data_IF_555698502771
#
_entry.id   IF_555698502771
#
_cell.length_a   1.000
_cell.length_b   1.000
_cell.length_c   1.000
_cell.angle_alpha   90.00
_cell.angle_beta   90.00
_cell.angle_gamma   90.00
#
_symmetry.space_group_name_H-M   'P 1'
#
loop_
_entity.id
_entity.type
_entity.pdbx_description
1 polymer ?
#
# COMPACT_ATOMS: atom_id res chain seq x y z
N UNK A 1 58.75 -35.73 -35.30
CA UNK A 1 58.42 -36.15 -33.71
C UNK A 1 58.20 -35.11 -33.21
N UNK A 2 56.70 -35.59 -32.38
CA UNK A 2 56.09 -35.15 -31.20
C UNK A 2 56.00 -33.28 -31.25
N UNK A 3 54.63 -32.65 -30.61
CA UNK A 3 53.95 -32.95 -30.23
C UNK A 3 52.88 -31.84 -30.78
N UNK A 4 51.46 -33.14 -31.01
CA UNK A 4 49.95 -32.27 -30.99
C UNK A 4 49.60 -31.92 -29.53
N UNK A 5 49.61 -30.60 -29.30
CA UNK A 5 48.72 -30.48 -28.53
C UNK A 5 47.81 -28.63 -28.82
N UNK A 6 47.03 -28.73 -29.20
CA UNK A 6 45.86 -27.66 -28.95
C UNK A 6 44.12 -28.26 -29.50
N UNK A 7 43.94 -28.44 -28.65
CA UNK A 7 42.66 -28.96 -29.00
C UNK A 7 41.15 -28.25 -28.96
N UNK A 8 40.80 -27.77 -29.84
CA UNK A 8 38.95 -27.63 -29.64
C UNK A 8 38.77 -26.63 -28.36
N UNK A 9 38.00 -25.82 -28.32
CA UNK A 9 37.05 -24.80 -27.92
C UNK A 9 36.78 -23.24 -28.28
N UNK A 10 35.72 -23.86 -29.51
CA UNK A 10 34.89 -22.30 -29.53
C UNK A 10 33.69 -23.21 -29.31
N UNK A 11 33.14 -22.53 -27.95
CA UNK A 11 31.57 -22.56 -27.71
C UNK A 11 30.88 -21.74 -28.32
N UNK A 12 30.34 -21.66 -29.33
CA UNK A 12 28.93 -20.72 -29.37
C UNK A 12 28.45 -20.60 -28.25
N UNK A 13 28.29 -19.55 -27.20
CA UNK A 13 27.45 -19.21 -26.51
C UNK A 13 26.27 -18.22 -27.12
N UNK A 14 25.34 -19.35 -27.43
CA UNK A 14 24.07 -19.15 -27.75
C UNK A 14 23.15 -18.59 -26.02
N UNK A 15 23.10 -17.51 -25.67
CA UNK A 15 22.10 -17.09 -24.43
C UNK A 15 20.96 -17.20 -25.70
N UNK A 16 20.22 -18.57 -25.09
CA UNK A 16 19.23 -18.62 -25.02
C UNK A 16 18.18 -18.39 -23.85
N UNK A 17 17.72 -16.58 -24.30
CA UNK A 17 16.85 -16.01 -23.15
C UNK A 17 15.66 -17.30 -23.63
N UNK A 18 15.86 -18.13 -21.86
CA UNK A 18 14.51 -18.67 -21.73
C UNK A 18 13.25 -17.74 -21.35
N UNK A 19 12.41 -17.88 -22.18
CA UNK A 19 11.18 -17.25 -22.46
C UNK A 19 10.99 -17.75 -20.86
N UNK A 20 10.26 -16.83 -20.10
CA UNK A 20 9.91 -16.96 -18.55
C UNK A 20 8.62 -17.37 -19.12
N UNK A 21 8.39 -18.58 -18.14
CA UNK A 21 6.72 -19.33 -18.32
C UNK A 21 6.18 -18.29 -18.49
N UNK A 22 4.99 -18.39 -18.71
CA UNK A 22 3.82 -16.87 -18.49
C UNK A 22 3.13 -16.73 -17.34
N UNK A 23 3.01 -15.69 -16.59
CA UNK A 23 2.41 -16.26 -15.03
C UNK A 23 0.58 -16.33 -15.10
N UNK A 24 0.95 -17.62 -13.93
CA UNK A 24 -0.17 -18.33 -13.69
C UNK A 24 -1.65 -17.14 -14.14
N UNK A 25 -2.63 -17.99 -14.43
CA UNK A 25 -3.72 -18.04 -14.56
C UNK A 25 -4.21 -17.44 -13.22
N UNK A 26 -5.12 -15.87 -13.25
CA UNK A 26 -5.52 -15.85 -11.77
C UNK A 26 -6.56 -16.50 -11.79
N UNK A 27 -7.43 -16.98 -10.35
CA UNK A 27 -8.57 -17.53 -10.05
C UNK A 27 -9.59 -16.52 -10.36
N UNK A 28 -11.01 -17.79 -11.05
CA UNK A 28 -11.96 -16.99 -11.80
C UNK A 28 -12.74 -15.53 -10.80
N UNK A 29 -13.07 -14.71 -11.45
CA UNK A 29 -13.51 -13.12 -10.44
C UNK A 29 -14.71 -14.03 -9.50
N UNK A 30 -15.80 -14.17 -10.66
CA UNK A 30 -17.16 -15.35 -9.27
C UNK A 30 -16.07 -15.77 -7.92
N UNK A 31 -15.10 -16.74 -7.84
CA UNK A 31 -14.97 -17.41 -6.87
C UNK A 31 -13.93 -16.15 -6.18
N UNK A 32 -13.20 -15.32 -6.84
CA UNK A 32 -12.38 -14.18 -6.07
C UNK A 32 -13.92 -13.13 -5.32
N UNK A 33 -14.88 -13.10 -6.01
CA UNK A 33 -16.00 -12.01 -5.35
C UNK A 33 -16.00 -12.94 -3.72
N UNK A 34 -16.83 -14.09 -4.37
CA UNK A 34 -17.05 -15.21 -2.79
C UNK A 34 -15.87 -14.84 -1.80
N UNK A 35 -15.08 -15.70 -2.06
CA UNK A 35 -14.18 -15.08 -0.92
C UNK A 35 -13.78 -13.56 -0.75
N UNK A 36 -13.70 -12.43 -1.28
CA UNK A 36 -13.47 -11.14 -1.01
C UNK A 36 -14.96 -11.13 -0.45
N UNK A 37 -16.02 -11.42 -0.23
CA UNK A 37 -17.23 -11.10 0.50
C UNK A 37 -17.04 -12.08 1.96
N UNK A 38 -16.29 -12.77 2.26
CA UNK A 38 -16.08 -13.67 3.53
C UNK A 38 -14.87 -12.92 4.26
N UNK A 39 -13.76 -12.87 3.66
CA UNK A 39 -13.05 -11.80 4.54
C UNK A 39 -12.86 -10.79 4.96
N UNK A 40 -13.90 -9.55 4.12
CA UNK A 40 -14.73 -8.39 4.27
C UNK A 40 -15.74 -9.04 5.55
N UNK A 41 -16.17 -9.86 5.74
CA UNK A 41 -17.23 -10.37 6.74
C UNK A 41 -16.31 -10.35 7.67
N UNK A 42 -15.35 -11.60 7.53
CA UNK A 42 -14.90 -11.64 8.84
C UNK A 42 -13.35 -10.69 9.54
N UNK A 43 -13.00 -10.33 8.39
CA UNK A 43 -12.48 -8.28 8.96
C UNK A 43 -13.50 -7.67 9.83
N UNK A 44 -14.51 -7.35 9.01
CA UNK A 44 -15.41 -6.36 9.91
C UNK A 44 -16.23 -7.68 11.30
N UNK A 45 -16.09 -8.67 11.45
CA UNK A 45 -16.54 -8.79 12.91
C UNK A 45 -15.59 -9.06 13.98
N UNK A 46 -14.08 -8.80 13.52
CA UNK A 46 -13.31 -8.70 14.28
C UNK A 46 -13.21 -6.75 15.13
N UNK A 47 -13.92 -6.27 14.70
CA UNK A 47 -13.94 -4.80 15.38
C UNK A 47 -14.83 -5.20 16.79
N UNK A 48 -14.05 -4.93 17.64
CA UNK A 48 -15.24 -4.51 19.14
C UNK A 48 -16.36 -4.08 19.52
N UNK A 49 -16.63 -2.46 18.62
CA UNK A 49 -17.56 -2.05 18.14
C UNK A 49 -17.83 -2.31 16.56
N UNK A 50 -19.58 -2.95 16.46
CA UNK A 50 -19.81 -2.97 14.90
C UNK A 50 -20.10 -2.21 14.36
N UNK A 51 -19.88 -0.71 14.66
CA UNK A 51 -20.14 0.78 14.15
C UNK A 51 -19.17 1.22 13.73
N UNK A 52 -18.34 0.62 14.09
CA UNK A 52 -16.65 1.17 14.04
C UNK A 52 -15.67 0.16 13.47
N UNK A 53 -15.12 1.08 12.55
CA UNK A 53 -13.77 0.21 11.83
C UNK A 53 -12.60 -0.05 12.71
N UNK A 54 -12.20 0.16 13.62
CA UNK A 54 -11.29 0.30 14.75
C UNK A 54 -11.20 -1.60 15.04
N UNK A 55 -9.93 -1.71 15.24
CA UNK A 55 -9.05 -3.35 15.68
C UNK A 55 -9.29 -3.38 17.14
N UNK A 56 -8.89 -4.03 17.61
CA UNK A 56 -9.02 -4.23 18.83
C UNK A 56 -7.46 -4.13 19.53
N UNK A 57 -6.80 -3.87 20.60
CA UNK A 57 -5.50 -4.61 21.03
C UNK A 57 -5.43 -6.27 20.65
N UNK A 58 -4.09 -6.71 20.28
CA UNK A 58 -3.04 -5.74 20.26
C UNK A 58 -2.81 -5.13 18.92
N UNK A 59 -3.83 -4.61 18.64
CA UNK A 59 -3.39 -3.91 17.17
C UNK A 59 -3.30 -2.45 17.34
N UNK A 60 -2.53 -1.86 16.37
CA UNK A 60 -2.06 -0.33 16.72
C UNK A 60 -3.22 0.37 15.86
N UNK A 61 -3.32 1.64 16.11
CA UNK A 61 -4.41 2.39 15.55
C UNK A 61 -4.24 2.80 14.47
N UNK A 62 -2.88 3.09 13.77
CA UNK A 62 -2.49 2.85 12.44
C UNK A 62 -3.17 1.85 11.42
N UNK A 63 -3.17 0.76 12.08
CA UNK A 63 -3.77 -0.66 11.28
C UNK A 63 -5.01 -0.58 10.97
N UNK A 64 -5.86 0.23 12.30
CA UNK A 64 -7.35 0.63 12.13
C UNK A 64 -7.39 1.37 10.83
N UNK A 65 -6.83 2.56 10.35
CA UNK A 65 -7.21 3.30 9.16
C UNK A 65 -6.62 2.49 8.21
N UNK A 66 -5.52 1.28 7.95
CA UNK A 66 -5.59 0.59 6.76
C UNK A 66 -6.70 -0.62 6.87
N UNK A 67 -7.60 -0.90 7.63
CA UNK A 67 -8.40 -1.92 7.68
C UNK A 67 -9.25 -0.67 7.17
N UNK A 68 -10.19 0.35 7.16
CA UNK A 68 -10.74 1.20 6.92
C UNK A 68 -10.82 1.47 5.46
N UNK A 69 -9.19 1.62 5.40
CA UNK A 69 -9.16 1.74 3.30
C UNK A 69 -9.45 0.45 2.81
N UNK A 70 -9.19 -1.01 3.22
CA UNK A 70 -9.70 -2.06 2.76
C UNK A 70 -11.04 -2.20 2.49
N UNK A 71 -11.84 -1.52 3.23
CA UNK A 71 -13.04 -1.76 3.35
C UNK A 71 -13.54 -0.93 1.90
N UNK A 72 -12.85 0.44 2.02
CA UNK A 72 -13.20 1.82 1.55
C UNK A 72 -12.95 0.91 -0.03
N UNK A 73 -12.30 0.10 -0.05
CA UNK A 73 -11.89 -0.12 -1.73
C UNK A 73 -12.64 -1.81 -1.93
N UNK A 74 -13.08 -2.39 -0.73
CA UNK A 74 -14.09 -3.48 -1.50
C UNK A 74 -15.26 -3.29 -1.84
N UNK A 75 -15.80 -2.04 -1.39
CA UNK A 75 -17.40 -1.87 -2.24
C UNK A 75 -17.15 -1.40 -3.44
N UNK A 76 -16.10 -0.58 -3.79
CA UNK A 76 -16.06 -0.41 -5.50
C UNK A 76 -15.78 -1.66 -6.20
N UNK A 77 -15.26 -2.62 -5.87
CA UNK A 77 -14.41 -3.56 -6.61
C UNK A 77 -15.39 -5.02 -6.38
N UNK A 78 -16.45 -4.96 -5.37
CA UNK A 78 -17.48 -6.04 -5.49
C UNK A 78 -18.66 -5.51 -6.12
N UNK A 79 -19.14 -4.45 -5.84
CA UNK A 79 -20.49 -3.53 -5.79
C UNK A 79 -21.15 -4.04 -4.39
N UNK A 80 -20.17 -4.43 -3.04
CA UNK A 80 -21.23 -4.72 -1.91
C UNK A 80 -20.76 -3.44 -1.38
N UNK A 81 -21.72 -2.67 -0.77
CA UNK A 81 -21.54 -1.24 -0.35
C UNK A 81 -22.10 -1.82 1.46
N UNK A 82 -22.53 -2.90 1.46
CA UNK A 82 -22.68 -2.89 3.11
C UNK A 82 -22.25 -2.06 4.37
N UNK A 83 -21.19 -1.77 4.08
CA UNK A 83 -20.44 -1.56 4.94
C UNK A 83 -19.67 0.40 4.93
N UNK A 84 -20.57 0.85 4.22
CA UNK A 84 -20.46 2.17 4.03
C UNK A 84 -20.50 2.99 4.98
N UNK A 85 -22.10 3.28 5.89
CA UNK A 85 -21.83 3.90 6.85
C UNK A 85 -21.11 3.84 8.01
N UNK A 86 -20.82 2.50 8.30
CA UNK A 86 -19.62 2.01 9.57
C UNK A 86 -18.37 2.52 8.90
N UNK A 87 -17.73 2.82 7.94
CA UNK A 87 -16.34 3.30 7.63
C UNK A 87 -16.75 5.41 7.31
N UNK A 88 -17.53 5.71 6.90
CA UNK A 88 -18.14 6.94 7.53
C UNK A 88 -18.19 7.49 8.57
N UNK A 89 -18.88 6.86 9.52
CA UNK A 89 -18.81 7.32 10.70
C UNK A 89 -17.17 6.62 11.70
N UNK A 90 -16.54 5.57 11.02
CA UNK A 90 -15.24 5.62 11.88
C UNK A 90 -14.79 6.90 11.64
N UNK A 91 -14.28 7.23 10.10
CA UNK A 91 -13.55 8.09 10.04
C UNK A 91 -13.41 9.66 10.20
N UNK A 92 -15.52 9.84 10.93
CA UNK A 92 -15.74 11.45 10.94
C UNK A 92 -15.29 11.53 12.47
N UNK A 93 -15.42 9.94 13.31
CA UNK A 93 -14.77 10.05 14.78
C UNK A 93 -12.98 10.39 15.09
N UNK A 94 -12.91 9.36 13.86
CA UNK A 94 -10.86 9.55 14.38
C UNK A 94 -10.51 11.05 13.74
N UNK A 95 -11.23 11.66 13.02
CA UNK A 95 -10.67 13.10 12.56
C UNK A 95 -10.88 14.20 13.09
N UNK A 96 -11.10 14.01 14.65
CA UNK A 96 -10.55 15.04 15.76
C UNK A 96 -11.21 16.43 15.58
N UNK A 97 -11.49 17.37 16.89
CA UNK A 97 -11.61 18.25 16.18
C UNK A 97 -11.14 19.65 15.71
N UNK A 98 -9.69 19.34 15.25
CA UNK A 98 -8.96 20.05 14.04
C UNK A 98 -9.18 19.25 12.71
N UNK A 99 -10.07 18.09 12.48
CA UNK A 99 -9.99 17.76 11.23
C UNK A 99 -8.86 16.83 10.62
N UNK A 100 -7.51 16.86 11.36
CA UNK A 100 -6.10 16.29 11.09
C UNK A 100 -6.08 14.70 11.56
N UNK A 101 -6.45 14.20 12.25
CA UNK A 101 -6.56 12.70 12.76
C UNK A 101 -5.34 12.86 14.16
N UNK A 102 -5.08 13.86 14.12
CA UNK A 102 -4.25 14.01 15.34
C UNK A 102 -4.74 13.57 16.75
N UNK A 103 -5.26 12.15 17.00
CA UNK A 103 -5.47 11.61 18.22
C UNK A 103 -4.36 11.27 19.12
N UNK A 104 -4.30 11.26 20.29
CA UNK A 104 -3.54 10.68 21.32
C UNK A 104 -2.65 9.80 20.94
N UNK A 105 -3.21 8.80 20.01
CA UNK A 105 -2.81 7.43 19.25
C UNK A 105 -2.08 7.95 18.00
N UNK A 106 -1.93 8.95 17.63
CA UNK A 106 -0.98 9.21 16.69
C UNK A 106 0.04 10.14 16.89
N UNK A 107 1.23 8.88 17.55
CA UNK A 107 2.82 8.92 18.15
C UNK A 107 3.50 9.46 16.98
N UNK A 108 3.61 8.94 15.48
CA UNK A 108 4.07 8.91 14.18
C UNK A 108 3.55 9.94 13.39
N UNK A 109 4.34 10.01 12.22
CA UNK A 109 3.84 10.75 11.29
C UNK A 109 2.83 9.64 10.30
N UNK A 110 3.83 8.32 9.96
CA UNK A 110 3.39 7.31 9.52
C UNK A 110 1.74 7.43 10.36
N UNK A 111 1.78 6.83 11.62
CA UNK A 111 0.34 6.63 12.19
C UNK A 111 -0.86 7.77 11.77
N UNK A 112 -0.61 9.13 11.54
CA UNK A 112 -1.72 9.86 10.90
C UNK A 112 -1.56 10.00 9.67
N UNK A 113 -0.50 9.28 9.03
CA UNK A 113 -0.94 9.57 7.26
C UNK A 113 -1.75 8.32 7.09
N UNK A 114 -1.64 7.37 7.55
CA UNK A 114 -2.58 5.93 7.05
C UNK A 114 -3.81 6.74 7.06
N UNK A 115 -4.28 7.45 8.08
CA UNK A 115 -5.42 7.97 8.36
C UNK A 115 -5.97 9.07 7.10
N UNK A 116 -4.97 9.39 6.77
CA UNK A 116 -5.15 10.34 5.72
C UNK A 116 -5.85 10.02 4.25
N UNK A 117 -4.41 9.01 4.02
CA UNK A 117 -4.89 7.83 3.04
C UNK A 117 -5.91 7.49 3.09
N UNK A 118 -6.56 6.33 3.98
CA UNK A 118 -8.36 6.06 4.11
C UNK A 118 -9.26 7.33 4.01
N UNK A 119 -8.98 8.88 4.31
CA UNK A 119 -9.93 10.12 4.17
C UNK A 119 -9.86 10.38 2.47
N UNK A 120 -8.11 10.13 1.94
CA UNK A 120 -8.47 10.27 0.87
C UNK A 120 -8.70 9.50 -0.50
N UNK A 121 -8.69 8.09 -0.09
CA UNK A 121 -9.57 6.80 -0.82
C UNK A 121 -11.10 6.93 -1.02
N UNK A 122 -12.12 7.72 0.55
CA UNK A 122 -13.00 7.90 0.64
C UNK A 122 -13.55 8.82 -0.69
N UNK A 123 -12.75 9.75 -0.77
CA UNK A 123 -12.63 10.87 -1.54
C UNK A 123 -12.54 10.58 -2.92
N UNK A 124 -11.47 9.79 -3.17
CA UNK A 124 -11.42 8.95 -5.05
C UNK A 124 -12.57 8.23 -5.02
N UNK A 125 -13.03 7.53 -4.42
CA UNK A 125 -14.17 6.37 -4.40
C UNK A 125 -15.82 7.08 -4.04
N UNK A 126 -15.62 8.29 -4.28
CA UNK A 126 -17.05 9.53 -4.30
C UNK A 126 -17.43 9.35 -2.75
N UNK A 127 -17.38 8.56 -1.74
CA UNK A 127 -17.94 8.31 -0.91
C UNK A 127 -19.24 8.96 0.36
N UNK A 128 -20.36 9.27 -0.01
CA UNK A 128 -21.52 10.16 0.38
C UNK A 128 -20.84 11.17 1.98
N UNK A 129 -20.65 12.42 2.05
CA UNK A 129 -20.08 13.10 2.41
C UNK A 129 -20.74 12.76 4.10
N UNK A 130 -19.99 12.52 5.32
CA UNK A 130 -21.04 12.83 6.77
C UNK A 130 -20.01 13.92 7.16
N UNK A 131 -20.95 14.73 8.22
CA UNK A 131 -19.86 15.68 8.91
C UNK A 131 -20.11 16.93 7.83
N UNK A 132 -19.10 17.44 8.64
CA UNK A 132 -19.04 19.14 8.12
C UNK A 132 -17.39 19.67 7.24
N UNK A 133 -16.63 18.46 6.85
CA UNK A 133 -15.71 18.44 5.98
C UNK A 133 -15.47 17.50 5.30
N UNK A 134 -15.10 17.84 3.76
CA UNK A 134 -14.85 17.57 2.78
C UNK A 134 -13.73 15.88 3.14
N UNK A 135 -14.22 14.77 2.50
CA UNK A 135 -12.72 13.61 3.07
C UNK A 135 -11.59 14.06 2.33
N UNK A 136 -11.33 14.91 1.22
CA UNK A 136 -10.39 15.10 0.90
C UNK A 136 -9.99 16.54 1.13
N UNK A 137 -10.56 17.11 2.09
CA UNK A 137 -9.95 18.61 3.11
C UNK A 137 -9.50 17.68 4.28
N UNK A 138 -9.57 16.79 4.88
CA UNK A 138 -8.84 16.09 6.21
C UNK A 138 -7.61 15.65 5.69
N UNK A 139 -7.53 14.98 4.72
CA UNK A 139 -6.50 14.61 3.26
C UNK A 139 -5.58 15.90 3.15
N UNK A 140 -5.85 16.54 3.20
CA UNK A 140 -4.85 17.84 2.97
C UNK A 140 -4.26 18.72 4.31
N UNK A 141 -5.26 18.79 5.20
CA UNK A 141 -4.88 18.84 6.52
C UNK A 141 -3.78 18.29 7.26
N UNK A 142 -3.96 17.39 7.43
CA UNK A 142 -2.82 15.99 7.37
C UNK A 142 -1.15 16.10 6.61
N UNK A 143 -1.11 16.13 4.68
CA UNK A 143 -0.03 16.72 4.38
C UNK A 143 0.05 18.68 4.95
N UNK A 144 -0.92 19.16 5.14
CA UNK A 144 -0.24 20.54 5.69
C UNK A 144 0.49 20.38 6.80
N UNK A 145 -0.04 19.70 7.59
CA UNK A 145 1.08 19.55 9.08
C UNK A 145 1.91 18.45 9.00
N UNK A 146 1.85 17.72 8.07
CA UNK A 146 3.10 16.82 8.02
C UNK A 146 4.22 17.93 7.38
N UNK A 147 3.48 18.71 6.25
CA UNK A 147 4.60 19.67 5.36
C UNK A 147 5.13 20.27 6.28
N UNK A 148 4.92 20.91 7.44
CA UNK A 148 5.72 22.10 8.53
C UNK A 148 6.62 21.18 9.23
N UNK A 149 5.97 19.84 9.50
CA UNK A 149 7.06 19.35 10.03
C UNK A 149 8.39 18.53 9.49
N UNK A 150 8.45 18.91 8.13
CA UNK A 150 9.57 18.19 7.16
C UNK A 150 10.92 19.57 7.16
N UNK A 151 11.86 18.73 7.73
CA UNK A 151 12.70 19.74 8.07
C UNK A 151 13.96 19.45 6.72
N UNK A 152 14.22 20.90 6.15
CA UNK A 152 15.39 21.08 4.93
C UNK A 152 17.09 21.23 5.42
N UNK A 153 17.29 21.18 6.73
CA UNK A 153 18.51 21.06 7.39
C UNK A 153 19.66 20.35 6.89
N UNK A 154 21.07 20.93 6.04
CA UNK A 154 21.92 20.14 6.00
C UNK A 154 22.16 18.96 7.56
N UNK A 155 22.47 20.05 8.53
CA UNK A 155 22.26 19.16 10.10
C UNK A 155 21.00 17.95 10.32
N UNK A 156 20.00 18.15 9.66
CA UNK A 156 18.85 17.19 9.69
C UNK A 156 18.75 16.31 8.33
N UNK A 157 19.81 16.00 7.97
CA UNK A 157 19.41 14.95 6.60
C UNK A 157 19.37 15.63 5.27
N UNK A 158 19.63 17.07 5.12
CA UNK A 158 19.19 17.66 3.65
C UNK A 158 17.81 17.75 3.17
N UNK A 159 16.80 17.13 4.53
CA UNK A 159 14.85 16.81 4.11
C UNK A 159 14.84 15.64 5.13
N UNK A 160 12.98 15.17 5.29
CA UNK A 160 13.20 14.15 5.51
C UNK A 160 12.23 14.58 6.68
N UNK A 161 11.33 13.63 6.86
CA UNK A 161 10.13 13.79 7.95
C UNK A 161 10.82 12.81 9.17
N UNK A 162 10.53 13.07 10.08
CA UNK A 162 10.75 12.35 11.48
C UNK A 162 9.72 11.14 11.56
N UNK A 163 10.20 9.99 12.28
CA UNK A 163 9.07 9.52 12.54
C UNK A 163 8.43 9.46 13.58
N UNK A 164 8.74 9.55 14.70
CA UNK A 164 7.70 10.16 15.58
C UNK A 164 7.44 11.73 15.66
N UNK A 165 5.90 12.16 16.08
CA UNK A 165 5.46 13.64 16.20
C UNK A 165 6.32 14.58 17.39
N UNK A 166 6.79 14.19 18.44
CA UNK A 166 6.51 14.79 19.13
C UNK A 166 7.99 14.10 19.90
N UNK A 167 9.25 15.18 20.36
CA UNK A 167 10.32 14.68 21.15
C UNK A 167 10.26 14.40 22.45
N UNK A 168 10.31 13.09 22.70
CA UNK A 168 10.79 12.57 24.11
C UNK A 168 12.36 12.31 24.49
N UNK A 169 12.73 12.56 25.36
CA UNK A 169 13.91 12.67 25.75
C UNK A 169 14.44 10.97 26.05
N UNK A 170 15.29 10.64 24.67
CA UNK A 170 15.94 9.18 24.74
C UNK A 170 15.16 8.92 23.20
N UNK A 171 15.26 7.28 23.26
CA UNK A 171 15.69 6.78 21.79
C UNK A 171 13.92 6.51 21.21
N UNK A 172 12.72 7.38 21.65
CA UNK A 172 11.87 6.99 21.25
C UNK A 172 11.60 6.85 19.46
N UNK A 173 12.94 7.37 19.25
CA UNK A 173 12.63 7.45 17.48
C UNK A 173 12.30 8.38 16.53
N UNK A 174 12.16 9.74 17.60
CA UNK A 174 12.55 10.96 17.17
C UNK A 174 13.11 11.57 15.97
N UNK A 175 14.31 10.96 16.47
CA UNK A 175 15.63 11.33 15.59
C UNK A 175 15.90 10.63 14.42
N UNK A 176 14.74 9.61 13.95
CA UNK A 176 14.98 8.54 13.20
C UNK A 176 14.10 8.93 12.24
N UNK A 177 14.97 8.73 10.66
CA UNK A 177 14.12 9.35 9.74
C UNK A 177 13.92 8.28 8.68
N UNK A 178 12.32 7.44 8.37
CA UNK A 178 12.35 6.24 8.43
C UNK A 178 11.39 6.32 6.83
N UNK A 179 11.65 5.18 5.95
CA UNK A 179 11.03 5.18 4.71
C UNK A 179 9.67 5.04 4.60
N UNK A 180 8.80 4.47 5.25
CA UNK A 180 7.37 4.66 5.32
C UNK A 180 6.90 5.90 5.88
N UNK A 181 7.02 6.56 6.37
CA UNK A 181 6.63 7.63 6.79
C UNK A 181 6.57 9.33 6.21
N UNK A 182 8.38 8.82 5.18
CA UNK A 182 8.13 9.49 4.21
C UNK A 182 7.72 9.16 2.40
N UNK A 183 7.36 7.67 2.68
CA UNK A 183 6.74 7.50 1.39
C UNK A 183 5.35 7.41 1.54
N UNK A 184 4.97 7.58 2.65
CA UNK A 184 3.37 8.05 3.23
C UNK A 184 2.90 9.28 2.58
N UNK A 185 4.02 10.39 3.10
CA UNK A 185 3.91 11.70 2.56
C UNK A 185 4.06 11.59 1.44
N UNK A 186 4.85 11.28 0.67
CA UNK A 186 5.12 11.03 -0.90
C UNK A 186 3.81 10.59 -1.69
N UNK A 187 3.44 9.67 -1.29
CA UNK A 187 2.18 8.96 -1.91
C UNK A 187 1.25 9.87 -1.85
N UNK A 188 0.47 10.47 -0.45
CA UNK A 188 -0.34 11.55 0.00
C UNK A 188 -0.27 12.75 -0.84
N UNK A 189 0.85 13.23 -1.55
CA UNK A 189 1.09 14.58 -1.83
C UNK A 189 0.65 14.36 -3.50
N UNK A 190 1.24 12.83 -3.92
CA UNK A 190 1.03 12.16 -5.36
C UNK A 190 -0.29 12.48 -5.72
N UNK A 191 -1.07 11.60 -4.61
CA UNK A 191 -2.43 11.34 -4.86
C UNK A 191 -3.34 12.88 -4.19
N UNK A 192 -3.04 13.63 -4.11
CA UNK A 192 -3.74 15.10 -3.56
C UNK A 192 -3.05 15.70 -5.03
N UNK A 193 -2.23 16.05 -5.71
CA UNK A 193 -1.60 16.53 -6.97
C UNK A 193 -2.61 15.63 -7.90
N UNK A 194 -3.10 14.83 -8.06
CA UNK A 194 -3.51 14.47 -8.99
C UNK A 194 -5.20 13.98 -8.88
N UNK A 195 -5.89 14.22 -7.88
CA UNK A 195 -7.16 13.98 -7.46
C UNK A 195 -7.16 15.71 -8.01
N UNK A 196 -6.67 16.49 -7.12
CA UNK A 196 -7.06 18.15 -6.94
C UNK A 196 -6.52 18.98 -8.18
N UNK A 197 -5.46 18.85 -9.19
CA UNK A 197 -4.09 19.21 -9.79
C UNK A 197 -3.82 19.95 -8.60
N UNK A 198 -3.77 19.99 -7.75
CA UNK A 198 -2.87 21.12 -6.68
C UNK A 198 -1.02 20.96 -7.17
N UNK A 199 -0.38 22.01 -7.20
CA UNK A 199 0.96 22.38 -8.04
C UNK A 199 1.64 22.08 -6.82
N UNK A 200 1.65 22.63 -5.21
CA UNK A 200 1.95 22.39 -4.47
C UNK A 200 2.14 20.90 -3.61
N UNK A 201 1.46 20.36 -3.88
CA UNK A 201 1.15 18.71 -3.77
C UNK A 201 2.30 17.73 -4.76
N UNK A 202 2.14 18.50 -6.22
CA UNK A 202 2.83 18.11 -6.76
C UNK A 202 4.64 18.60 -6.63
N UNK A 203 4.97 19.19 -5.76
CA UNK A 203 5.86 20.04 -5.75
C UNK A 203 6.48 18.98 -4.44
N UNK A 204 5.80 18.53 -3.58
CA UNK A 204 6.34 18.13 -2.49
C UNK A 204 6.58 16.65 -3.04
N UNK A 205 5.52 16.00 -3.66
CA UNK A 205 6.02 14.46 -4.10
C UNK A 205 7.11 14.29 -4.99
N UNK A 206 7.61 15.62 -5.85
CA UNK A 206 8.50 15.48 -6.24
C UNK A 206 10.10 15.61 -5.34
N UNK A 207 9.50 16.36 -4.14
CA UNK A 207 11.12 16.74 -3.54
C UNK A 207 10.95 15.52 -2.47
N UNK A 208 9.75 14.63 -1.83
CA UNK A 208 10.19 13.77 -1.30
C UNK A 208 10.71 12.33 -1.49
N UNK A 209 10.59 12.43 -2.44
CA UNK A 209 10.96 11.43 -3.52
C UNK A 209 12.23 11.33 -3.66
N UNK A 210 12.46 12.77 -4.32
CA UNK A 210 14.64 13.15 -4.69
C UNK A 210 15.04 12.70 -3.53
N UNK A 211 14.75 13.79 -2.19
CA UNK A 211 15.07 13.01 -0.67
C UNK A 211 15.66 11.64 -0.69
N UNK A 212 14.31 10.54 -0.48
CA UNK A 212 14.58 9.13 -0.12
C UNK A 212 15.67 8.92 -1.02
N UNK A 213 15.46 9.00 -2.34
CA UNK A 213 16.69 8.30 -3.19
C UNK A 213 18.17 9.20 -3.05
N UNK A 214 17.99 10.49 -2.80
CA UNK A 214 19.09 11.03 -1.79
C UNK A 214 19.94 10.12 -1.41
N UNK A 215 19.60 10.17 -0.11
CA UNK A 215 19.80 9.72 1.29
C UNK A 215 20.41 8.52 1.19
N UNK A 216 19.79 7.93 0.24
CA UNK A 216 19.36 6.19 -0.09
C UNK A 216 19.16 5.01 0.63
N UNK A 217 17.25 5.23 1.04
CA UNK A 217 16.61 4.79 1.42
C UNK A 217 16.06 4.21 0.21
N UNK A 218 16.01 4.75 -1.05
CA UNK A 218 16.02 4.06 -2.48
C UNK A 218 17.31 3.97 -2.76
N UNK A 219 17.63 2.56 -2.52
CA UNK A 219 18.79 2.77 -4.06
C UNK A 219 18.74 2.39 -5.37
N UNK A 220 19.63 2.01 -5.94
CA UNK A 220 19.55 2.09 -7.73
C UNK A 220 18.59 0.49 -8.13
N UNK A 221 19.01 -0.13 -7.55
CA UNK A 221 17.96 -1.40 -7.42
C UNK A 221 16.12 -0.97 -7.24
N UNK A 222 16.06 -0.31 -6.21
CA UNK A 222 14.66 0.12 -6.08
C UNK A 222 14.40 -0.83 -4.97
N UNK A 223 15.29 -1.16 -4.21
CA UNK A 223 15.71 -2.06 -2.67
C UNK A 223 14.68 -0.63 -2.05
N UNK A 224 13.89 -0.81 -0.67
CA UNK A 224 13.94 0.41 -0.03
C UNK A 224 14.05 -0.31 1.44
N UNK A 225 15.13 0.77 1.58
CA UNK A 225 15.49 0.29 3.19
C UNK A 225 15.15 0.71 4.31
N UNK A 226 14.99 0.97 5.66
CA UNK A 226 13.77 1.30 6.32
C UNK A 226 14.29 2.06 7.06
N UNK A 227 15.49 2.89 7.27
CA UNK A 227 15.62 4.30 7.74
C UNK A 227 16.79 4.68 7.69
N UNK A 228 16.83 5.78 8.38
CA UNK A 228 18.34 6.58 8.63
C UNK A 228 17.97 7.54 10.10
N UNK A 229 19.36 7.65 10.55
CA UNK A 229 19.04 8.92 11.83
C UNK A 229 19.69 10.04 11.93
N UNK A 230 19.11 10.82 12.27
CA UNK A 230 19.81 12.69 12.12
C UNK A 230 21.00 12.48 13.38
N UNK A 231 20.97 12.36 14.04
CA UNK A 231 22.11 12.10 15.22
C UNK A 231 23.45 11.54 14.57
N UNK A 232 23.19 10.76 13.78
CA UNK A 232 24.81 9.96 12.97
C UNK A 232 24.84 11.22 11.77
N UNK A 233 23.91 11.64 11.31
CA UNK A 233 23.58 12.93 10.25
C UNK A 233 23.34 11.99 9.12
N UNK A 234 22.30 10.75 9.22
CA UNK A 234 22.07 10.28 8.24
C UNK A 234 23.35 9.72 7.19
N UNK A 235 24.59 8.91 7.84
CA UNK A 235 25.60 8.50 8.07
C UNK A 235 25.58 6.84 7.46
N UNK A 236 24.50 6.18 8.27
CA UNK A 236 24.24 5.18 8.11
C UNK A 236 23.02 4.36 8.09
N UNK A 237 22.60 3.84 7.21
CA UNK A 237 21.12 2.81 6.75
C UNK A 237 20.84 1.68 7.59
N UNK A 238 19.65 1.75 7.81
CA UNK A 238 18.65 0.30 8.74
C UNK A 238 18.46 -0.44 7.28
N UNK A 239 19.41 -1.83 6.77
CA UNK A 239 18.99 -2.21 5.77
C UNK A 239 17.84 -3.17 5.40
N UNK A 240 17.12 -2.85 6.71
CA UNK A 240 16.00 -3.77 6.65
C UNK A 240 15.07 -3.38 5.65
N UNK A 241 14.90 -4.37 4.88
CA UNK A 241 13.59 -4.40 3.74
C UNK A 241 11.90 -4.91 4.47
N UNK A 242 10.95 -3.88 4.21
CA UNK A 242 9.77 -4.30 4.26
C UNK A 242 8.53 -4.31 3.36
N UNK A 243 7.61 -4.86 3.44
CA UNK A 243 6.92 -4.72 1.78
C UNK A 243 6.45 -3.88 1.56
N UNK A 244 5.48 -2.80 2.59
CA UNK A 244 4.62 -1.73 2.42
C UNK A 244 5.86 -0.60 2.14
N UNK A 245 7.26 -0.88 2.31
CA UNK A 245 8.12 0.52 2.02
C UNK A 245 8.42 0.45 0.81
N UNK A 246 8.67 -0.70 -0.45
CA UNK A 246 8.58 -0.89 -1.37
C UNK A 246 7.37 -0.25 -1.88
N UNK A 247 6.26 -1.02 -1.33
CA UNK A 247 4.59 -1.08 -1.85
C UNK A 247 4.28 0.89 -2.31
N UNK A 248 4.69 1.57 -1.43
CA UNK A 248 4.61 2.63 -0.39
C UNK A 248 5.08 3.55 -1.93
N UNK A 249 6.01 3.85 -2.46
CA UNK A 249 6.92 4.49 -3.32
C UNK A 249 6.35 3.97 -4.81
N UNK A 250 6.26 2.54 -4.91
CA UNK A 250 5.35 2.16 -6.35
C UNK A 250 4.40 2.56 -6.68
N UNK A 251 3.22 3.03 -5.44
CA UNK A 251 2.43 3.07 -6.07
C UNK A 251 2.24 4.98 -5.99
N UNK A 252 2.93 5.55 -5.03
CA UNK A 252 3.20 6.64 -5.57
C UNK A 252 3.80 7.53 -6.90
N UNK A 253 4.73 6.86 -7.41
CA UNK A 253 5.23 6.76 -8.67
C UNK A 253 4.14 6.48 -9.49
N UNK A 254 3.56 5.72 -9.58
CA UNK A 254 2.33 5.15 -10.80
C UNK A 254 1.36 6.41 -10.82
N UNK A 255 0.96 6.69 -9.39
CA UNK A 255 0.37 7.86 -9.44
C UNK A 255 1.24 9.56 -10.35
N UNK A 256 1.85 9.78 -9.82
CA UNK A 256 2.90 10.81 -10.51
C UNK A 256 3.15 10.29 -11.91
N UNK A 257 2.90 9.23 -12.43
CA UNK A 257 3.22 8.73 -13.77
C UNK A 257 2.04 9.32 -14.48
N UNK A 258 0.76 8.90 -13.79
CA UNK A 258 -0.47 9.02 -14.30
C UNK A 258 -0.63 10.23 -14.51
N UNK A 259 0.08 11.16 -13.36
CA UNK A 259 -0.35 12.75 -13.05
C UNK A 259 0.48 13.49 -14.35
N UNK A 260 1.55 13.00 -14.74
CA UNK A 260 2.54 13.84 -15.17
C UNK A 260 2.88 13.16 -16.41
N UNK A 261 3.14 12.51 -16.86
CA UNK A 261 2.76 11.60 -18.01
C UNK A 261 4.22 11.74 -18.24
N UNK A 262 5.19 12.16 -17.40
CA UNK A 262 6.82 11.71 -17.77
C UNK A 262 6.98 10.47 -17.39
N UNK A 263 7.40 9.39 -18.47
CA UNK A 263 8.43 8.36 -18.62
C UNK A 263 9.04 7.81 -17.33
N UNK A 264 10.07 8.91 -16.78
CA UNK A 264 10.78 8.58 -15.48
C UNK A 264 9.77 8.18 -14.42
N UNK A 265 8.77 8.40 -14.30
CA UNK A 265 7.60 7.27 -13.09
C UNK A 265 7.10 6.24 -13.81
N UNK A 266 7.15 5.97 -14.72
CA UNK A 266 6.93 4.78 -15.00
C UNK A 266 8.28 4.23 -15.05
N UNK A 267 9.27 4.21 -15.37
CA UNK A 267 10.42 3.32 -15.56
C UNK A 267 10.89 3.28 -13.59
N UNK A 268 10.35 3.80 -12.95
CA UNK A 268 10.61 3.78 -11.41
C UNK A 268 9.71 2.51 -11.20
N UNK A 269 7.97 3.05 -11.23
CA UNK A 269 7.21 2.15 -10.47
C UNK A 269 7.39 0.58 -11.24
N UNK A 270 8.04 0.13 -12.74
CA UNK A 270 8.43 -1.19 -12.78
C UNK A 270 9.38 -1.24 -12.27
N UNK A 271 10.88 -0.30 -11.92
CA UNK A 271 11.73 -0.54 -10.84
C UNK A 271 11.33 -1.12 -9.53
N UNK A 272 10.57 -0.38 -8.94
CA UNK A 272 9.89 -1.47 -7.39
C UNK A 272 8.82 -2.28 -7.64
N UNK A 273 7.99 -2.50 -8.64
CA UNK A 273 7.59 -3.62 -9.28
C UNK A 273 8.62 -4.83 -9.25
N UNK A 274 9.77 -4.80 -9.73
CA UNK A 274 10.45 -5.82 -10.30
C UNK A 274 11.86 -6.32 -8.31
N UNK A 275 11.50 -5.09 -7.80
CA UNK A 275 12.08 -5.15 -6.24
C UNK A 275 11.11 -5.98 -5.19
N UNK A 276 9.67 -5.77 -5.26
CA UNK A 276 8.63 -6.50 -4.70
C UNK A 276 8.72 -8.00 -5.16
N UNK A 277 8.70 -8.29 -6.62
CA UNK A 277 9.05 -9.58 -6.80
C UNK A 277 9.73 -10.08 -6.94
N UNK A 278 11.17 -9.91 -6.41
CA UNK A 278 12.63 -10.38 -5.97
C UNK A 278 12.39 -10.29 -4.49
N UNK A 279 12.15 -10.01 -3.89
CA UNK A 279 12.10 -9.60 -2.26
C UNK A 279 10.60 -10.04 -1.42
N UNK A 280 9.74 -9.97 -2.04
CA UNK A 280 8.63 -10.23 -1.14
C UNK A 280 7.30 -11.49 -1.93
N UNK A 281 8.08 -12.05 -2.46
CA UNK A 281 7.00 -12.86 -3.49
C UNK A 281 7.99 -14.20 -3.16
N UNK A 282 7.28 -15.61 -2.50
CA UNK A 282 7.99 -16.82 -2.29
C UNK A 282 8.31 -17.04 -3.97
N UNK A 283 9.51 -17.78 -3.57
CA UNK A 283 9.86 -18.82 -4.66
C UNK A 283 9.17 -20.38 -4.77
N UNK A 284 8.11 -20.59 -3.60
CA UNK A 284 8.05 -22.17 -3.64
C UNK A 284 6.39 -21.82 -4.37
N UNK A 285 5.48 -20.88 -3.74
CA UNK A 285 3.90 -20.81 -3.64
C UNK A 285 3.74 -19.44 -4.58
N UNK A 286 4.81 -18.33 -4.86
CA UNK A 286 4.54 -17.24 -5.46
C UNK A 286 3.45 -16.39 -4.12
N UNK A 287 3.18 -16.96 -2.95
CA UNK A 287 2.69 -15.81 -2.22
C UNK A 287 3.58 -14.72 -1.58
N UNK A 288 2.90 -13.78 -1.09
CA UNK A 288 3.14 -12.55 -1.06
C UNK A 288 3.69 -12.98 0.90
N UNK A 289 4.95 -12.57 0.94
CA UNK A 289 5.36 -12.70 2.23
C UNK A 289 6.70 -11.73 2.93
N UNK A 290 6.70 -11.75 3.90
CA UNK A 290 7.65 -10.74 4.38
C UNK A 290 9.40 -11.00 5.19
N UNK A 291 10.03 -11.40 3.83
CA UNK A 291 11.48 -12.16 3.81
C UNK A 291 12.10 -11.73 5.09
N UNK A 292 12.18 -10.78 6.06
CA UNK A 292 12.58 -10.87 7.20
C UNK A 292 12.32 -11.68 8.30
N UNK A 293 11.07 -11.75 8.10
CA UNK A 293 10.17 -12.69 9.88
C UNK A 293 9.01 -13.64 9.66
N UNK A 294 9.09 -13.43 8.07
CA UNK A 294 7.83 -14.86 7.94
C UNK A 294 8.51 -15.93 8.01
N UNK A 295 7.68 -17.09 8.81
CA UNK A 295 8.22 -18.59 9.15
C UNK A 295 9.36 -18.78 10.22
N UNK A 296 9.29 -17.53 11.04
CA UNK A 296 9.81 -17.54 11.90
C UNK A 296 9.20 -17.54 13.36
N UNK A 297 9.46 -17.68 14.39
CA UNK A 297 8.71 -17.81 15.73
C UNK A 297 9.20 -16.34 16.19
N UNK A 298 8.10 -15.84 16.90
CA UNK A 298 8.10 -14.31 17.54
C UNK A 298 9.46 -13.91 18.19
N UNK A 299 9.65 -15.13 19.32
CA UNK A 299 10.92 -15.22 20.04
C UNK A 299 12.53 -15.39 19.27
N UNK A 300 12.18 -15.91 17.53
CA UNK A 300 13.40 -15.78 17.36
C UNK A 300 13.36 -14.64 16.41
N UNK A 301 12.83 -13.89 16.09
CA UNK A 301 12.63 -12.90 15.20
C UNK A 301 11.80 -13.19 13.91
N UNK A 302 10.62 -13.77 14.91
CA UNK A 302 9.22 -13.48 13.95
C UNK A 302 8.67 -12.19 13.77
N UNK A 303 7.58 -12.25 12.76
CA UNK A 303 7.24 -10.56 12.64
C UNK A 303 6.22 -10.12 13.85
N UNK A 304 6.36 -9.41 14.52
CA UNK A 304 5.74 -8.33 15.29
C UNK A 304 3.64 -8.25 14.84
N UNK A 305 3.17 -7.20 15.28
CA UNK A 305 1.97 -6.90 15.23
C UNK A 305 2.04 -5.91 13.91
N UNK A 306 3.07 -5.48 14.18
CA UNK A 306 3.03 -4.72 12.62
C UNK A 306 3.56 -5.50 11.44
N UNK A 307 4.21 -5.63 11.46
CA UNK A 307 5.07 -6.47 10.26
C UNK A 307 4.00 -7.68 9.98
N UNK A 308 3.32 -8.10 10.36
CA UNK A 308 2.31 -8.75 9.65
C UNK A 308 1.33 -8.69 8.74
N UNK A 309 0.93 -7.22 8.54
CA UNK A 309 0.09 -6.60 7.90
C UNK A 309 0.40 -5.85 6.61
N UNK A 310 2.04 -5.68 6.54
CA UNK A 310 3.05 -4.53 5.13
C UNK A 310 2.41 -5.83 3.91
N UNK A 311 2.42 -7.02 3.73
CA UNK A 311 2.22 -7.61 2.35
C UNK A 311 0.86 -7.36 1.72
N UNK A 312 0.26 -7.23 2.53
CA UNK A 312 -1.65 -6.82 2.43
C UNK A 312 -1.60 -5.21 1.57
N UNK A 313 -0.41 -4.45 2.37
CA UNK A 313 -0.30 -2.74 2.45
C UNK A 313 0.26 -3.01 0.46
N UNK A 314 1.25 -4.09 0.17
CA UNK A 314 1.58 -4.18 -0.70
C UNK A 314 0.83 -4.77 -2.11
N UNK A 315 0.30 -5.50 -1.85
CA UNK A 315 -0.51 -6.24 -2.40
C UNK A 315 -2.04 -5.24 -2.95
N UNK A 316 -2.32 -4.38 -2.12
CA UNK A 316 -3.09 -2.93 -2.51
C UNK A 316 -2.72 -2.10 -3.61
N UNK A 317 -1.43 -1.78 -3.17
CA UNK A 317 -0.86 -0.98 -4.02
C UNK A 317 -0.24 -1.67 -5.55
N UNK A 318 0.35 -2.75 -5.85
CA UNK A 318 0.60 -3.45 -6.79
C UNK A 318 -0.89 -3.36 -7.37
N UNK A 319 -2.07 -3.75 -7.09
CA UNK A 319 -3.10 -4.14 -7.87
C UNK A 319 -3.94 -2.48 -8.47
N UNK A 320 -3.72 -1.29 -7.08
CA UNK A 320 -4.16 -0.32 -7.59
C UNK A 320 -3.29 0.34 -8.84
N UNK A 321 -1.41 0.31 -8.11
CA UNK A 321 -0.87 0.71 -9.61
C UNK A 321 -1.26 0.02 -10.97
N UNK A 322 -1.79 -1.37 -11.06
CA UNK A 322 -2.18 -2.13 -12.26
C UNK A 322 -3.69 -1.42 -12.96
N UNK A 323 -4.36 -1.06 -11.74
CA UNK A 323 -5.50 -0.41 -12.19
C UNK A 323 -5.43 0.98 -12.92
N UNK A 324 -4.12 1.76 -12.34
CA UNK A 324 -4.33 3.49 -12.98
C UNK A 324 -3.17 3.29 -14.19
N UNK A 325 -2.37 2.44 -14.50
CA UNK A 325 -1.46 3.04 -15.30
C UNK A 325 -1.27 1.33 -15.81
N UNK A 326 -1.88 1.35 -17.00
CA UNK A 326 -2.03 -0.16 -18.00
C UNK A 326 -0.71 -0.57 -18.49
N UNK A 327 0.00 -0.20 -18.54
CA UNK A 327 1.52 -0.47 -19.23
C UNK A 327 2.32 -1.36 -17.99
N UNK A 328 1.97 -1.43 -16.93
CA UNK A 328 3.11 -2.33 -15.73
C UNK A 328 1.95 -3.65 -15.11
N UNK A 329 0.55 -3.51 -15.83
CA UNK A 329 -0.28 -4.47 -15.53
C UNK A 329 0.35 -5.65 -15.87
N UNK A 330 0.98 -6.38 -16.99
CA UNK A 330 1.73 -7.58 -17.05
C UNK A 330 2.69 -7.70 -15.75
N UNK A 331 3.20 -6.44 -15.41
CA UNK A 331 4.61 -6.99 -14.41
C UNK A 331 3.38 -7.30 -13.28
N UNK A 332 2.62 -6.54 -12.93
CA UNK A 332 1.60 -7.02 -11.39
C UNK A 332 1.31 -8.18 -11.53
N UNK A 333 0.63 -8.74 -13.10
CA UNK A 333 0.24 -10.04 -12.90
C UNK A 333 1.33 -11.20 -12.39
N UNK A 334 2.76 -10.81 -12.79
CA UNK A 334 3.55 -12.17 -12.50
C UNK A 334 3.51 -12.33 -10.98
N UNK A 335 3.18 -11.04 -9.94
CA UNK A 335 3.08 -11.48 -8.99
C UNK A 335 1.74 -11.73 -8.44
N UNK A 336 0.79 -10.75 -8.72
CA UNK A 336 -0.67 -10.93 -8.05
C UNK A 336 -1.58 -12.20 -8.24
N UNK A 337 -1.52 -12.44 -9.00
CA UNK A 337 -2.06 -14.23 -9.79
C UNK A 337 -1.37 -15.20 -8.71
N UNK A 338 0.03 -15.30 -8.57
CA UNK A 338 0.10 -16.67 -7.49
C UNK A 338 -0.07 -16.39 -6.28
N UNK A 339 -0.23 -14.96 -5.92
CA UNK A 339 -0.69 -14.61 -4.94
C UNK A 339 -2.43 -14.93 -4.29
N UNK A 340 -2.55 -14.71 -5.57
CA UNK A 340 -4.10 -14.90 -5.05
C UNK A 340 -4.82 -16.25 -5.57
N UNK A 341 -4.00 -16.97 -6.08
CA UNK A 341 -3.92 -18.61 -6.04
C UNK A 341 -3.63 -18.66 -4.87
N UNK A 342 -3.04 -18.60 -4.21
CA UNK A 342 -2.39 -19.24 -2.87
C UNK A 342 -3.42 -18.59 -1.34
N UNK A 343 -4.07 -17.57 -1.92
CA UNK A 343 -5.40 -17.17 -0.97
C UNK A 343 -6.42 -18.28 -1.28
N UNK A 344 -7.14 -18.58 -2.08
CA UNK A 344 -7.67 -19.39 -2.70
C UNK A 344 -7.21 -20.38 -2.38
N UNK A 345 -6.90 -21.24 -2.18
CA UNK A 345 -6.07 -22.67 -1.86
C UNK A 345 -5.51 -22.63 -0.44
N UNK A 346 -5.80 -21.60 -0.20
CA UNK A 346 -5.48 -21.64 1.52
C UNK A 346 -6.43 -21.25 2.48
N UNK A 347 -7.64 -21.24 1.88
CA UNK A 347 -8.86 -20.54 2.38
C UNK A 347 -9.41 -21.37 3.72
N UNK A 348 -9.03 -20.99 4.59
CA UNK A 348 -9.42 -21.26 6.49
C UNK A 348 -10.72 -20.83 6.18
N UNK A 349 -11.44 -21.48 7.42
CA UNK A 349 -12.25 -20.53 7.76
C UNK A 349 -11.77 -20.41 9.06
N UNK A 350 -12.06 -19.02 9.96
CA UNK A 350 -11.74 -18.24 11.23
C UNK A 350 -10.50 -17.32 11.14
N UNK A 351 -10.19 -17.00 9.90
CA UNK A 351 -9.30 -16.23 9.93
C UNK A 351 -9.22 -15.11 11.06
N UNK A 352 -7.89 -14.71 11.51
CA UNK A 352 -7.49 -13.36 12.45
C UNK A 352 -7.89 -12.14 11.45
N UNK A 353 -7.65 -11.32 12.44
CA UNK A 353 -8.20 -9.67 11.61
C UNK A 353 -6.83 -9.16 10.69
N UNK A 354 -5.86 -9.50 10.42
CA UNK A 354 -4.83 -9.18 10.18
C UNK A 354 -4.72 -9.91 8.72
N UNK A 355 -4.74 -11.46 9.17
CA UNK A 355 -4.95 -13.18 8.36
C UNK A 355 -5.81 -12.32 6.99
N UNK A 356 -7.27 -11.91 7.79
CA UNK A 356 -8.40 -11.76 6.68
C UNK A 356 -8.16 -10.25 5.94
N UNK A 357 -7.43 -9.31 6.46
CA UNK A 357 -7.35 -7.62 5.97
C UNK A 357 -6.28 -8.21 4.68
N UNK A 358 -5.04 -8.86 5.12
CA UNK A 358 -3.64 -9.56 4.31
C UNK A 358 -4.81 -10.06 2.78
N UNK A 359 -4.97 -11.16 2.90
CA UNK A 359 -6.00 -11.94 1.76
C UNK A 359 -7.25 -11.21 1.21
N UNK A 360 -7.85 -10.24 1.79
CA UNK A 360 -8.72 -9.65 1.51
C UNK A 360 -8.01 -8.29 0.17
N UNK A 361 -6.90 -7.61 1.06
CA UNK A 361 -6.27 -7.46 -0.46
C UNK A 361 -5.46 -7.49 -1.32
N UNK A 362 -5.12 -9.22 -1.39
CA UNK A 362 -4.66 -9.50 -2.30
C UNK A 362 -5.78 -9.61 -3.15
N UNK A 363 -6.77 -10.23 -2.78
CA UNK A 363 -8.00 -10.94 -3.40
C UNK A 363 -8.46 -9.22 -4.51
N UNK A 364 -8.91 -8.56 -4.06
CA UNK A 364 -8.90 -7.33 -4.27
C UNK A 364 -8.23 -6.76 -5.17
N UNK A 365 -6.79 -6.64 -5.37
CA UNK A 365 -5.94 -6.53 -6.22
C UNK A 365 -5.91 -7.55 -7.30
N UNK A 366 -6.28 -8.63 -7.32
CA UNK A 366 -6.46 -9.41 -8.28
C UNK A 366 -7.85 -9.21 -9.10
N UNK A 367 -9.30 -8.81 -8.64
CA UNK A 367 -10.20 -8.25 -8.83
C UNK A 367 -10.37 -7.18 -10.26
N UNK A 368 -9.24 -6.36 -9.45
CA UNK A 368 -9.18 -4.84 -9.87
C UNK A 368 -8.12 -5.25 -11.26
N UNK A 369 -6.96 -6.04 -11.20
CA UNK A 369 -6.61 -6.88 -12.37
C UNK A 369 -7.09 -7.36 -13.66
N UNK A 370 -8.07 -7.76 -13.06
CA UNK A 370 -9.54 -9.07 -13.85
C UNK A 370 -10.59 -7.52 -14.74
N UNK A 371 -10.20 -6.37 -14.03
CA UNK A 371 -11.70 -5.28 -14.52
C UNK A 371 -12.46 -5.64 -13.70
N UNK A 372 -12.60 -5.89 -12.56
CA UNK A 372 -13.37 -5.67 -11.52
C UNK A 372 -13.31 -4.47 -10.21
N UNK A 373 -14.10 -3.87 -10.10
CA UNK A 373 -13.99 -2.51 -9.67
C UNK A 373 -13.70 -1.66 -10.92
N UNK A 374 -13.48 0.16 -10.50
CA UNK A 374 -13.93 1.10 -11.43
C UNK A 374 -15.01 1.36 -12.00
N UNK A 375 -16.44 1.08 -11.15
CA UNK A 375 -17.71 2.36 -11.27
C UNK A 375 -17.02 3.46 -10.88
N UNK A 376 -17.57 4.32 -11.88
CA UNK A 376 -17.24 5.73 -11.73
C UNK A 376 -17.08 6.50 -11.05
N UNK A 377 -15.49 6.68 -11.04
CA UNK A 377 -14.93 7.98 -9.83
C UNK A 377 -13.83 7.47 -9.42
N UNK A 378 -13.08 6.28 -9.58
CA UNK A 378 -11.76 6.14 -9.70
C UNK A 378 -10.86 6.23 -10.81
N UNK A 379 -10.63 7.95 -10.70
CA UNK A 379 -9.85 8.12 -11.58
C UNK A 379 -10.49 8.80 -12.84
N UNK A 380 -11.10 9.81 -12.89
CA UNK A 380 -11.26 10.78 -14.10
C UNK A 380 -11.81 10.56 -15.26
N UNK A 381 -12.93 9.35 -14.96
CA UNK A 381 -13.61 8.63 -17.15
C UNK A 381 -14.89 8.24 -16.57
N UNK A 382 -15.97 9.32 -16.84
CA UNK A 382 -17.05 8.54 -16.92
C UNK A 382 -17.76 7.95 -16.38
N UNK A 383 -19.15 8.46 -16.90
CA UNK A 383 -20.54 8.40 -15.78
C UNK A 383 -21.35 7.09 -15.93
N UNK A 384 -21.23 5.93 -14.74
CA UNK A 384 -22.88 4.91 -14.84
C UNK A 384 -23.41 4.73 -13.45
N UNK A 385 -24.81 4.82 -14.10
CA UNK A 385 -25.90 5.47 -12.47
C UNK A 385 -25.58 3.97 -11.17
N UNK A 386 -25.58 4.46 -10.42
CA UNK A 386 -25.98 3.53 -9.32
C UNK A 386 -27.74 2.96 -9.18
N UNK A 387 -27.41 1.76 -9.48
CA UNK A 387 -28.64 0.88 -9.46
C UNK A 387 -28.58 0.43 -7.73
N UNK A 388 -29.78 0.47 -7.15
CA UNK A 388 -30.30 -0.09 -5.89
C UNK A 388 -30.44 -1.28 -6.71
N UNK A 389 -30.21 -2.24 -5.73
CA UNK A 389 -30.93 -3.55 -6.23
C UNK A 389 -31.90 -3.38 -5.17
N UNK A 390 -33.26 -3.69 -5.21
CA UNK A 390 -34.68 -4.04 -4.24
C UNK A 390 -34.42 -5.19 -3.91
N UNK A 391 -34.22 -6.09 -2.84
CA UNK A 391 -34.41 -7.00 -2.38
C UNK A 391 -35.79 -7.11 -2.16
N UNK A 392 -36.36 -7.54 -3.47
CA UNK A 392 -37.89 -8.45 -3.77
C UNK A 392 -38.13 -9.71 -2.64
N UNK A 393 -38.32 -9.65 -1.30
CA UNK A 393 -38.75 -10.25 -0.68
C UNK A 393 -40.08 -10.25 -0.14
N UNK A 394 -41.24 -10.35 -0.84
CA UNK A 394 -43.03 -10.72 -0.81
C UNK A 394 -42.89 -12.34 -0.21
N UNK A 395 -42.91 -12.71 0.96
CA UNK A 395 -44.40 -13.91 1.13
C UNK A 395 -45.54 -13.21 2.22
N UNK A 396 -46.24 -12.64 1.56
CA UNK A 396 -47.63 -12.77 2.11
C UNK A 396 -48.34 -14.45 2.98
N UNK A 397 -48.78 -14.50 4.20
CA UNK A 397 -50.10 -15.01 4.53
C UNK A 397 -51.03 -14.12 4.92
#
# INVERSE_FOLDING_TARGET
MIPTYFANAISLIVQTAAKQAPPPSPPPPAALLTTSSSLAASLKSSFPDQNLALLPQPYWWWQSGTAVEALLNYGPTTGDWQYEEMLKNTIVTQATATNDFMTIDATGNDDQAWWALAALTAAENKVPQLGGIAWVDLARNVFNEQRQRYEDGANTCGGGLRWKIDYEDGNNGWHYKNAITNGLFFQLAARLAHLTNDTESLAWAEKTYAWSTKVGLVDKDFNVYDGTDEENGCSDLNHNQWSYNVGVYLYGSAVMAVHTKDDKWVDRTRGFIASAKRTFTSPDTGALFESKCEGKDIDDGGCDTDQVSFKGLLARWLGAAAEILPEVKEDVEKIINAAATAVQDGEKTDLGPIESFNALEVVDASLRMQGLGGVEGVIGLGKARRTKRSVAGRISW
#
